data_IF_451008941394
#
_entry.id   IF_451008941394
#
_cell.length_a   1.000
_cell.length_b   1.000
_cell.length_c   1.000
_cell.angle_alpha   90.00
_cell.angle_beta   90.00
_cell.angle_gamma   90.00
#
_symmetry.space_group_name_H-M   'P 1'
#
loop_
_entity.id
_entity.type
_entity.pdbx_description
1 polymer ?
#
# COMPACT_ATOMS: atom_id res chain seq x y z
N UNK A 1 32.58 -8.96 78.19
CA UNK A 1 31.99 -9.68 77.57
C UNK A 1 32.54 -9.16 76.31
N UNK A 2 33.21 -9.94 75.18
CA UNK A 2 33.00 -10.42 74.00
C UNK A 2 34.70 -8.97 73.20
N UNK A 3 35.48 -10.13 73.12
CA UNK A 3 36.82 -9.81 72.04
C UNK A 3 36.40 -10.46 71.11
N UNK A 4 37.65 -10.47 70.01
CA UNK A 4 37.78 -10.92 68.89
C UNK A 4 36.67 -10.74 67.66
N UNK A 5 37.28 -10.64 66.28
CA UNK A 5 38.76 -10.58 65.83
C UNK A 5 38.53 -10.01 64.10
N UNK A 6 39.15 -9.03 64.00
CA UNK A 6 39.34 -8.92 62.71
C UNK A 6 41.24 -9.36 62.50
N UNK A 7 40.68 -10.36 61.23
CA UNK A 7 41.97 -11.16 60.36
C UNK A 7 41.52 -10.59 58.87
N UNK A 8 43.08 -9.90 58.13
CA UNK A 8 43.39 -9.45 56.84
C UNK A 8 43.65 -10.72 56.47
N UNK A 9 43.35 -10.88 55.60
CA UNK A 9 44.12 -12.12 54.68
C UNK A 9 44.45 -11.09 53.05
N UNK A 10 45.57 -10.89 52.92
CA UNK A 10 46.22 -10.24 51.67
C UNK A 10 46.19 -11.31 50.53
N UNK A 11 45.11 -11.94 49.53
CA UNK A 11 45.14 -12.26 48.54
C UNK A 11 45.98 -11.62 47.21
N UNK A 12 46.97 -11.90 47.20
CA UNK A 12 47.40 -11.55 45.85
C UNK A 12 46.35 -12.62 44.75
N UNK A 13 45.78 -11.48 44.03
CA UNK A 13 44.99 -12.05 42.43
C UNK A 13 46.67 -10.98 41.69
N UNK A 14 46.82 -11.81 40.91
CA UNK A 14 47.57 -11.36 39.73
C UNK A 14 46.67 -11.06 38.53
N UNK A 15 46.43 -9.87 38.70
CA UNK A 15 45.46 -9.23 37.47
C UNK A 15 46.29 -9.54 35.69
N UNK A 16 46.15 -10.64 34.58
CA UNK A 16 46.47 -10.53 33.46
C UNK A 16 45.33 -9.62 33.31
N UNK A 17 46.26 -8.47 32.28
CA UNK A 17 45.53 -7.59 31.92
C UNK A 17 45.18 -8.19 30.54
N UNK A 18 44.16 -8.87 30.01
CA UNK A 18 43.67 -9.21 29.27
C UNK A 18 43.20 -8.27 28.26
N UNK A 19 44.49 -7.34 27.15
CA UNK A 19 44.20 -6.72 26.32
C UNK A 19 43.00 -6.88 25.49
N UNK A 20 42.30 -5.73 25.13
CA UNK A 20 41.15 -5.96 24.30
C UNK A 20 41.46 -7.33 22.73
N UNK A 21 41.29 -8.53 22.76
CA UNK A 21 41.28 -8.79 21.51
C UNK A 21 40.82 -7.77 20.20
N UNK A 22 41.38 -7.75 19.61
CA UNK A 22 42.15 -7.09 18.86
C UNK A 22 40.66 -7.75 17.42
N UNK A 23 39.31 -7.06 17.22
CA UNK A 23 38.66 -7.20 16.22
C UNK A 23 39.30 -8.24 15.13
N UNK A 24 39.23 -9.02 14.49
CA UNK A 24 39.97 -9.32 13.33
C UNK A 24 39.55 -8.81 12.20
N UNK A 25 40.25 -8.17 11.27
CA UNK A 25 40.02 -7.74 10.10
C UNK A 25 38.91 -8.50 9.24
N UNK A 26 37.91 -9.20 9.36
CA UNK A 26 37.30 -9.97 9.01
C UNK A 26 35.41 -9.68 8.48
N UNK A 27 35.02 -9.39 7.28
CA UNK A 27 33.44 -9.33 7.03
C UNK A 27 32.50 -9.49 7.87
N UNK A 28 31.35 -8.73 7.92
CA UNK A 28 30.41 -9.57 8.97
C UNK A 28 29.36 -8.35 8.85
N UNK A 29 28.17 -9.28 9.87
CA UNK A 29 27.08 -8.60 9.18
C UNK A 29 26.81 -7.37 10.54
N UNK A 30 26.83 -6.27 10.03
CA UNK A 30 26.66 -5.33 11.51
C UNK A 30 25.39 -4.94 11.91
N UNK A 31 24.40 -5.04 10.93
CA UNK A 31 22.78 -4.64 11.66
C UNK A 31 21.76 -5.30 10.41
N UNK A 32 20.58 -5.84 11.04
CA UNK A 32 19.39 -6.16 10.45
C UNK A 32 18.63 -4.79 9.89
N UNK A 33 17.50 -4.97 8.82
CA UNK A 33 16.70 -4.06 8.84
C UNK A 33 15.90 -4.23 9.42
N UNK A 34 14.08 -3.38 9.66
CA UNK A 34 13.25 -4.10 10.53
C UNK A 34 12.42 -4.72 9.92
N UNK A 35 12.26 -4.51 8.26
CA UNK A 35 11.03 -4.73 8.08
C UNK A 35 11.61 -6.53 6.90
N UNK A 36 10.74 -7.27 6.70
CA UNK A 36 11.15 -8.61 6.18
C UNK A 36 10.46 -9.01 4.42
N UNK A 37 11.12 -9.23 3.76
CA UNK A 37 11.22 -9.40 2.68
C UNK A 37 11.57 -10.98 2.10
N UNK A 38 10.43 -11.75 1.35
CA UNK A 38 10.82 -12.70 0.52
C UNK A 38 12.27 -13.12 0.55
N UNK A 39 12.95 -14.21 0.80
CA UNK A 39 13.91 -14.42 0.68
C UNK A 39 14.85 -14.91 -1.49
N UNK A 40 13.90 -15.50 -1.63
CA UNK A 40 13.61 -15.98 -3.38
C UNK A 40 12.39 -15.83 -3.73
N UNK A 41 12.32 -15.43 -4.88
CA UNK A 41 11.28 -15.24 -5.48
C UNK A 41 10.14 -16.62 -5.34
N UNK A 42 8.94 -15.63 -5.07
CA UNK A 42 7.65 -16.34 -4.39
C UNK A 42 6.74 -16.07 -5.57
N UNK A 43 5.59 -17.00 -5.65
CA UNK A 43 4.29 -16.72 -6.22
C UNK A 43 3.41 -16.76 -5.18
N UNK A 44 2.52 -15.45 -5.48
CA UNK A 44 1.37 -15.46 -4.40
C UNK A 44 0.36 -15.95 -5.31
N UNK A 45 -0.88 -15.44 -4.85
CA UNK A 45 -2.41 -15.58 -5.36
C UNK A 45 -2.90 -17.06 -5.50
N UNK A 46 -2.12 -18.15 -5.08
CA UNK A 46 -2.51 -19.35 -5.47
C UNK A 46 -1.53 -19.75 -6.65
N UNK A 47 -0.53 -19.36 -6.51
CA UNK A 47 0.40 -19.36 -8.10
C UNK A 47 0.52 -18.33 -9.27
N UNK A 48 -0.44 -17.71 -9.53
CA UNK A 48 -0.96 -16.76 -10.31
C UNK A 48 0.21 -16.33 -10.52
N UNK A 49 0.98 -15.02 -9.29
CA UNK A 49 1.67 -14.03 -9.61
C UNK A 49 2.64 -14.06 -9.25
N UNK A 50 3.61 -13.99 -10.22
CA UNK A 50 5.54 -13.76 -9.46
C UNK A 50 5.52 -12.72 -8.62
N UNK A 51 6.50 -12.88 -7.34
CA UNK A 51 6.61 -12.15 -6.49
C UNK A 51 8.03 -11.99 -6.63
N UNK A 52 8.98 -10.99 -6.73
CA UNK A 52 10.63 -10.59 -7.12
C UNK A 52 11.23 -10.86 -5.44
N UNK A 53 11.46 -11.67 -5.33
CA UNK A 53 12.41 -11.82 -3.96
C UNK A 53 13.61 -10.67 -3.91
N UNK A 54 14.61 -11.19 -2.42
CA UNK A 54 15.51 -9.95 -2.15
C UNK A 54 16.73 -11.01 -3.29
N UNK A 55 16.94 -11.64 -3.20
CA UNK A 55 18.02 -12.63 -3.78
C UNK A 55 18.39 -12.21 -5.25
N UNK A 56 16.93 -12.12 -5.99
CA UNK A 56 16.80 -11.21 -7.61
C UNK A 56 17.03 -10.04 -7.09
N UNK A 57 16.43 -9.34 -6.64
CA UNK A 57 16.59 -8.06 -6.44
C UNK A 57 18.25 -7.61 -6.37
N UNK A 58 19.26 -8.45 -5.63
CA UNK A 58 20.78 -8.17 -5.02
C UNK A 58 21.31 -8.37 -6.53
N UNK A 59 20.63 -9.48 -7.36
CA UNK A 59 21.52 -9.93 -8.37
C UNK A 59 21.12 -8.32 -9.46
N UNK A 60 20.34 -8.02 -9.75
CA UNK A 60 19.54 -6.97 -10.58
C UNK A 60 20.85 -5.68 -9.89
N UNK A 61 20.95 -5.34 -8.89
CA UNK A 61 21.20 -4.46 -8.36
C UNK A 61 22.90 -4.49 -8.51
N UNK A 62 23.82 -5.47 -7.77
CA UNK A 62 25.34 -5.76 -8.22
C UNK A 62 25.55 -5.90 -9.56
N UNK A 63 24.79 -6.91 -10.79
CA UNK A 63 25.07 -7.20 -12.01
C UNK A 63 25.33 -5.13 -12.82
N UNK A 64 24.24 -4.33 -12.10
CA UNK A 64 24.38 -2.88 -12.52
C UNK A 64 25.39 -2.06 -11.99
N UNK A 65 25.40 -2.27 -10.53
CA UNK A 65 26.58 -1.57 -9.80
C UNK A 65 28.35 -2.25 -10.15
N UNK A 66 28.07 -3.12 -10.79
CA UNK A 66 29.75 -4.01 -11.46
C UNK A 66 30.50 -3.23 -12.29
N UNK A 67 31.81 -3.01 -12.18
CA UNK A 67 32.46 -1.56 -12.65
C UNK A 67 32.39 -0.18 -11.82
N UNK A 68 31.05 0.31 -11.31
CA UNK A 68 30.92 1.88 -11.12
C UNK A 68 32.45 1.86 -10.05
N UNK A 69 32.78 2.66 -9.90
CA UNK A 69 34.01 3.75 -9.30
C UNK A 69 33.10 4.64 -8.12
N UNK A 70 33.39 4.37 -7.26
CA UNK A 70 33.03 5.19 -5.67
C UNK A 70 34.01 5.72 -5.27
N UNK A 71 33.95 7.12 -5.18
CA UNK A 71 34.98 8.04 -4.64
C UNK A 71 34.87 7.64 -3.13
N UNK A 72 35.88 8.54 -2.42
CA UNK A 72 35.94 8.01 -1.26
C UNK A 72 34.94 8.85 -0.65
N UNK A 73 34.51 8.25 0.53
CA UNK A 73 32.94 9.07 0.90
C UNK A 73 31.86 9.23 0.48
N UNK A 74 31.78 8.21 -0.87
CA UNK A 74 30.75 8.49 -1.88
C UNK A 74 29.56 7.23 -1.69
N UNK A 75 28.68 7.13 -2.14
CA UNK A 75 27.68 6.26 -2.03
C UNK A 75 27.40 5.85 -3.49
N UNK A 76 26.99 4.88 -3.48
CA UNK A 76 26.56 3.91 -4.59
C UNK A 76 25.11 3.59 -4.51
N UNK A 77 24.10 3.89 -5.28
CA UNK A 77 23.28 3.65 -4.68
C UNK A 77 21.80 3.38 -5.73
N UNK A 78 21.02 2.16 -5.45
CA UNK A 78 19.95 2.00 -6.30
C UNK A 78 18.53 1.47 -5.35
N UNK A 79 17.42 2.05 -5.77
CA UNK A 79 16.26 1.33 -5.14
C UNK A 79 15.47 0.24 -6.32
N UNK A 80 15.17 -1.05 -5.64
CA UNK A 80 14.18 -1.55 -6.62
C UNK A 80 13.52 -2.63 -5.86
N UNK A 81 12.41 -2.79 -6.52
CA UNK A 81 10.99 -3.67 -6.03
C UNK A 81 11.63 -4.80 -5.61
N UNK A 82 10.57 -5.34 -4.36
CA UNK A 82 10.50 -6.32 -3.48
C UNK A 82 9.32 -6.66 -2.84
N UNK A 83 9.00 -8.08 -2.71
CA UNK A 83 7.89 -8.52 -1.82
C UNK A 83 8.01 -8.38 -0.58
N UNK A 84 7.45 -7.14 0.28
CA UNK A 84 7.85 -7.44 1.57
C UNK A 84 6.52 -7.81 2.30
N UNK A 85 6.78 -9.85 2.94
CA UNK A 85 6.04 -10.05 3.37
C UNK A 85 5.69 -10.23 4.80
N UNK A 86 6.17 -9.28 5.73
CA UNK A 86 5.79 -8.96 6.70
C UNK A 86 6.44 -9.60 7.66
N UNK A 87 6.60 -10.77 7.98
CA UNK A 87 7.33 -11.71 8.68
C UNK A 87 6.50 -13.02 8.77
N UNK A 88 5.51 -12.75 7.47
CA UNK A 88 4.84 -14.32 7.43
C UNK A 88 4.52 -14.50 5.63
N UNK A 89 3.75 -16.37 5.64
CA UNK A 89 4.02 -16.71 4.57
C UNK A 89 4.08 -15.63 3.27
N UNK A 90 5.57 -15.50 2.25
CA UNK A 90 5.63 -14.49 1.36
C UNK A 90 4.09 -15.11 0.35
N UNK A 91 4.32 -16.33 -0.24
CA UNK A 91 3.13 -17.13 -0.83
C UNK A 91 1.42 -16.07 -0.94
N UNK A 92 1.53 -16.34 0.38
CA UNK A 92 -0.24 -15.78 0.77
C UNK A 92 -0.27 -14.41 1.99
N UNK A 93 0.94 -13.99 2.21
CA UNK A 93 1.11 -12.11 2.64
C UNK A 93 2.04 -11.60 1.74
N UNK A 94 1.86 -10.05 1.62
CA UNK A 94 2.65 -9.29 1.15
C UNK A 94 2.23 -7.99 0.16
N UNK A 95 3.27 -7.12 0.51
CA UNK A 95 2.85 -5.78 -1.05
C UNK A 95 4.16 -5.59 -1.16
N UNK A 96 3.83 -5.34 -2.60
CA UNK A 96 4.72 -4.50 -3.35
C UNK A 96 5.64 -3.04 -2.53
N UNK A 97 7.18 -3.32 -2.19
CA UNK A 97 7.88 -2.34 -1.49
C UNK A 97 9.20 -2.29 -2.18
N UNK A 98 9.90 -1.41 -1.39
CA UNK A 98 11.41 -1.46 -2.20
C UNK A 98 12.65 -1.92 -1.12
N UNK A 99 13.65 -2.54 -1.99
CA UNK A 99 14.88 -2.49 -1.39
C UNK A 99 15.58 -1.35 -1.50
N UNK A 100 16.34 -0.98 -0.63
CA UNK A 100 17.69 0.02 -1.13
C UNK A 100 18.52 -0.24 -0.69
N UNK A 101 19.73 -0.74 -2.20
CA UNK A 101 20.79 -0.86 -2.14
C UNK A 101 21.89 -0.11 -1.86
N UNK A 102 22.72 0.57 -1.43
CA UNK A 102 24.05 1.31 -1.08
C UNK A 102 25.52 0.75 -0.93
N UNK A 103 26.34 1.32 -1.35
CA UNK A 103 27.23 0.75 -1.64
C UNK A 103 28.60 2.20 -1.17
N UNK A 104 28.82 2.28 0.38
CA UNK A 104 29.67 3.46 0.98
C UNK A 104 30.69 3.25 1.16
N UNK A 105 31.80 3.97 0.41
CA UNK A 105 33.08 3.49 0.47
C UNK A 105 33.80 4.54 1.53
N UNK A 106 33.88 4.17 2.78
CA UNK A 106 34.56 4.86 3.74
C UNK A 106 35.80 4.88 3.84
N UNK A 107 36.86 4.37 2.82
CA UNK A 107 38.25 5.02 2.45
C UNK A 107 38.59 6.07 1.66
N UNK A 108 39.99 6.26 2.08
CA UNK A 108 40.35 7.64 1.30
C UNK A 108 40.66 7.89 0.09
N UNK A 109 40.80 6.25 -0.56
CA UNK A 109 40.64 6.34 -2.23
C UNK A 109 39.06 5.87 -2.64
N UNK A 110 39.47 5.25 -4.29
CA UNK A 110 38.75 4.45 -5.04
C UNK A 110 37.99 3.60 -4.72
N UNK A 111 36.75 3.01 -4.72
CA UNK A 111 36.31 1.82 -4.62
C UNK A 111 35.61 1.27 -5.65
N UNK A 112 36.34 0.20 -6.79
CA UNK A 112 35.47 -0.36 -7.83
C UNK A 112 34.67 -1.95 -7.30
N UNK A 113 33.54 -1.23 -7.36
CA UNK A 113 32.37 -2.19 -7.39
C UNK A 113 33.05 -3.88 -8.09
N UNK A 114 32.87 -4.57 -7.44
CA UNK A 114 33.38 -6.24 -8.27
C UNK A 114 32.12 -6.77 -7.97
N UNK A 115 31.14 -7.26 -9.38
CA UNK A 115 29.86 -7.53 -9.26
C UNK A 115 29.50 -8.99 -8.32
N UNK A 116 30.80 -9.83 -8.45
CA UNK A 116 30.64 -11.32 -7.51
C UNK A 116 30.66 -10.69 -6.06
N UNK A 117 31.55 -10.33 -5.43
CA UNK A 117 31.78 -9.80 -4.11
C UNK A 117 30.53 -8.64 -3.86
N UNK A 118 30.06 -8.23 -4.46
CA UNK A 118 28.73 -7.75 -4.35
C UNK A 118 27.14 -8.60 -4.03
N UNK A 119 27.44 -9.54 -4.64
CA UNK A 119 26.37 -10.57 -4.47
C UNK A 119 26.55 -11.36 -3.31
N UNK A 120 28.16 -11.88 -3.20
CA UNK A 120 28.29 -12.67 -2.04
C UNK A 120 28.04 -12.01 -0.67
N UNK A 121 28.72 -10.85 -0.69
CA UNK A 121 28.26 -9.60 0.31
C UNK A 121 26.73 -9.81 0.56
N UNK A 122 26.00 -8.90 -0.16
CA UNK A 122 24.60 -8.94 0.08
C UNK A 122 23.73 -10.73 0.55
N UNK A 123 23.56 -11.37 0.03
CA UNK A 123 22.92 -12.52 -0.18
C UNK A 123 23.80 -13.43 1.25
N UNK A 124 25.00 -13.02 2.00
CA UNK A 124 24.66 -13.13 3.20
C UNK A 124 23.82 -13.03 4.03
N UNK A 125 23.54 -11.60 3.73
CA UNK A 125 21.51 -11.27 4.73
C UNK A 125 20.66 -12.37 4.38
N UNK A 126 20.79 -12.90 3.61
CA UNK A 126 19.54 -13.92 3.15
C UNK A 126 19.97 -15.63 3.29
N UNK A 127 21.24 -15.81 3.71
CA UNK A 127 21.58 -17.16 4.38
C UNK A 127 20.75 -17.84 5.55
N UNK A 128 20.91 -18.90 5.58
CA UNK A 128 20.66 -19.61 6.73
C UNK A 128 21.71 -20.48 7.83
N UNK A 129 22.07 -19.73 8.13
CA UNK A 129 23.54 -19.85 8.65
C UNK A 129 23.14 -19.57 9.97
N UNK A 130 24.15 -20.51 11.41
CA UNK A 130 23.81 -20.18 12.61
C UNK A 130 24.13 -18.55 12.96
N UNK A 131 23.98 -17.79 13.21
CA UNK A 131 24.10 -16.20 14.17
C UNK A 131 24.01 -15.26 13.08
N UNK A 132 23.09 -15.45 11.79
CA UNK A 132 22.26 -14.74 11.30
C UNK A 132 21.28 -14.61 11.62
N UNK A 133 21.04 -13.50 12.06
CA UNK A 133 19.94 -12.64 12.96
C UNK A 133 18.97 -12.04 11.85
N UNK A 134 19.16 -11.82 10.65
CA UNK A 134 18.94 -11.04 9.31
C UNK A 134 17.64 -12.06 8.85
N UNK A 135 18.35 -13.21 9.24
CA UNK A 135 17.26 -14.56 8.07
C UNK A 135 16.22 -15.02 9.09
N UNK A 136 14.98 -15.12 8.73
CA UNK A 136 13.86 -15.61 9.41
C UNK A 136 13.76 -17.58 8.68
N UNK A 137 14.23 -18.44 9.44
CA UNK A 137 13.72 -19.34 9.14
C UNK A 137 12.10 -20.56 8.87
N UNK A 138 11.42 -19.27 9.66
CA UNK A 138 9.80 -20.08 9.58
C UNK A 138 9.36 -19.68 8.31
N UNK A 139 9.50 -18.68 7.68
CA UNK A 139 9.02 -17.89 6.60
C UNK A 139 9.94 -18.16 5.03
N UNK A 140 11.26 -18.32 5.35
CA UNK A 140 12.63 -18.41 4.37
C UNK A 140 12.59 -16.76 3.97
N UNK A 141 12.32 -15.37 4.92
CA UNK A 141 12.31 -14.48 4.57
C UNK A 141 13.93 -14.05 5.47
N UNK A 142 14.27 -12.73 4.81
CA UNK A 142 15.02 -11.76 5.24
C UNK A 142 14.74 -10.42 5.72
N UNK A 143 15.61 -10.07 6.71
CA UNK A 143 15.57 -8.34 7.02
C UNK A 143 16.23 -7.71 5.95
N UNK A 144 17.33 -8.25 5.46
CA UNK A 144 18.07 -7.79 4.74
C UNK A 144 19.44 -6.92 5.96
N UNK A 145 19.98 -5.47 5.27
CA UNK A 145 20.69 -5.54 6.58
C UNK A 145 21.91 -4.73 5.65
N UNK A 146 23.00 -5.10 6.58
CA UNK A 146 24.13 -3.93 5.96
C UNK A 146 25.59 -4.90 6.26
N UNK A 147 26.01 -5.22 5.04
CA UNK A 147 27.42 -5.66 5.18
C UNK A 147 28.86 -5.27 5.42
N UNK A 148 29.97 -5.19 5.97
CA UNK A 148 30.93 -4.72 6.28
C UNK A 148 31.82 -5.20 5.78
N UNK A 149 32.76 -4.73 5.02
CA UNK A 149 33.80 -5.03 4.67
C UNK A 149 35.31 -4.61 5.33
N UNK A 150 35.91 -5.88 5.58
CA UNK A 150 37.28 -5.23 6.64
C UNK A 150 36.91 -4.62 7.97
N UNK A 151 37.53 -3.76 8.44
CA UNK A 151 37.33 -3.05 9.28
C UNK A 151 36.55 -1.56 9.34
N UNK A 152 35.12 -1.94 8.43
CA UNK A 152 34.29 -0.91 8.02
C UNK A 152 34.81 -0.23 6.87
N UNK A 153 35.81 -0.29 6.41
CA UNK A 153 35.91 0.37 5.02
C UNK A 153 35.34 0.08 3.84
N UNK A 154 34.40 -0.49 3.80
CA UNK A 154 33.61 -0.13 2.32
C UNK A 154 32.37 -0.91 3.33
N UNK A 155 30.75 -0.43 3.08
CA UNK A 155 29.50 -1.26 3.59
C UNK A 155 28.48 -1.74 2.49
N UNK A 156 28.16 -2.60 2.33
CA UNK A 156 26.78 -2.65 1.45
C UNK A 156 25.60 -2.92 2.02
N UNK A 157 24.71 -2.39 1.74
CA UNK A 157 23.09 -1.95 2.45
C UNK A 157 22.47 -2.55 1.59
N UNK A 158 21.59 -3.09 2.21
CA UNK A 158 20.14 -3.52 1.63
C UNK A 158 19.11 -3.44 2.21
N UNK A 159 18.48 -2.52 2.71
CA UNK A 159 17.70 -1.94 3.64
C UNK A 159 15.91 -2.00 3.18
N UNK A 160 14.89 -2.70 3.17
CA UNK A 160 13.56 -2.54 3.18
C UNK A 160 12.95 -1.43 3.38
N UNK A 161 12.26 -1.11 2.45
CA UNK A 161 11.66 0.60 2.38
C UNK A 161 10.33 0.73 1.88
N UNK A 162 8.98 0.48 2.94
CA UNK A 162 7.90 0.57 1.97
C UNK A 162 7.79 1.53 1.12
N UNK A 163 8.05 2.78 1.04
CA UNK A 163 8.26 4.23 0.09
C UNK A 163 9.47 3.80 -0.85
N UNK A 164 9.19 4.24 -2.13
CA UNK A 164 10.04 4.38 -3.07
C UNK A 164 11.10 5.53 -2.89
N UNK A 165 12.57 5.92 -3.20
CA UNK A 165 13.51 6.74 -3.06
C UNK A 165 12.40 7.77 -3.59
N UNK A 166 12.95 9.24 -2.64
CA UNK A 166 12.98 10.71 -3.49
C UNK A 166 14.44 10.58 -4.60
N UNK A 167 15.03 10.20 -4.52
CA UNK A 167 16.17 10.78 -5.96
C UNK A 167 15.56 9.45 -7.34
N UNK A 168 15.70 9.87 -8.44
CA UNK A 168 15.77 9.18 -9.63
C UNK A 168 16.94 7.67 -9.89
N UNK A 169 16.40 6.74 -8.37
CA UNK A 169 17.19 5.82 -8.23
C UNK A 169 16.65 4.68 -8.43
N UNK A 170 15.43 4.20 -8.70
CA UNK A 170 14.72 2.86 -8.98
C UNK A 170 15.42 2.96 -10.49
N UNK A 171 15.48 1.08 -10.08
CA UNK A 171 16.18 0.29 -11.01
C UNK A 171 17.44 1.13 -12.14
N UNK A 172 18.44 2.33 -11.21
CA UNK A 172 18.92 2.79 -11.78
C UNK A 172 20.12 3.42 -10.91
N UNK A 173 21.22 3.27 -11.15
CA UNK A 173 22.08 3.53 -10.30
C UNK A 173 22.80 5.10 -10.32
N UNK A 174 22.84 5.63 -9.25
CA UNK A 174 23.25 6.79 -8.86
C UNK A 174 24.88 6.69 -8.10
N UNK A 175 25.42 7.36 -8.19
CA UNK A 175 26.71 7.94 -7.61
C UNK A 175 26.62 9.14 -6.99
N UNK A 176 26.84 9.86 -5.57
CA UNK A 176 26.47 10.64 -4.80
C UNK A 176 27.33 10.88 -3.39
N UNK A 177 27.26 12.14 -2.65
CA UNK A 177 27.64 12.16 -1.13
C UNK A 177 27.17 11.59 -0.15
N UNK A 178 25.88 11.54 -0.23
CA UNK A 178 24.79 10.40 0.23
C UNK A 178 24.17 9.36 0.33
N UNK A 179 23.40 8.66 1.25
CA UNK A 179 22.16 7.67 0.99
C UNK A 179 20.89 8.31 0.19
N UNK A 180 20.60 7.49 -0.40
CA UNK A 180 19.09 7.91 -0.84
C UNK A 180 18.21 7.92 0.47
N UNK A 181 17.21 8.87 0.19
CA UNK A 181 16.18 8.97 1.05
C UNK A 181 14.68 8.58 0.82
N UNK A 182 14.04 8.03 1.35
CA UNK A 182 12.44 7.73 0.99
C UNK A 182 11.84 8.75 0.84
N UNK A 183 10.75 8.79 -0.81
CA UNK A 183 9.61 10.23 -0.73
C UNK A 183 8.79 10.12 0.36
N UNK A 184 9.28 11.11 1.27
CA UNK A 184 8.80 11.94 2.16
C UNK A 184 8.73 10.49 3.31
N UNK A 185 7.95 10.78 4.53
CA UNK A 185 7.93 10.45 6.02
C UNK A 185 7.18 9.39 6.30
N UNK A 186 6.17 8.56 5.17
CA UNK A 186 5.83 7.20 5.65
C UNK A 186 4.57 7.54 6.73
N UNK A 187 4.22 8.70 6.87
CA UNK A 187 2.61 8.72 7.41
C UNK A 187 1.39 8.13 6.73
N UNK A 188 0.46 7.99 7.78
CA UNK A 188 -1.34 7.96 7.31
C UNK A 188 -1.52 9.16 6.27
N UNK A 189 -1.81 8.57 5.29
CA UNK A 189 -2.72 9.72 4.17
C UNK A 189 -1.81 10.87 3.28
N UNK A 190 -0.24 10.56 3.34
CA UNK A 190 0.67 11.45 2.79
C UNK A 190 0.57 11.51 1.61
N UNK A 191 0.88 12.74 0.68
CA UNK A 191 0.97 12.84 -0.77
C UNK A 191 2.39 12.77 -0.98
N UNK A 192 2.69 11.64 -2.16
CA UNK A 192 3.78 11.52 -2.32
C UNK A 192 3.78 11.84 -3.53
N UNK A 193 4.81 12.82 -4.10
CA UNK A 193 5.38 13.90 -5.26
C UNK A 193 6.14 14.02 -5.48
N UNK A 194 7.07 13.70 -6.87
CA UNK A 194 6.20 12.64 -7.44
C UNK A 194 6.60 11.14 -7.04
N UNK A 195 5.56 10.33 -7.37
CA UNK A 195 5.45 9.04 -7.32
C UNK A 195 5.81 8.61 -8.47
N UNK A 196 6.87 7.17 -8.46
CA UNK A 196 7.25 6.31 -9.72
C UNK A 196 5.81 5.73 -10.14
N UNK A 197 4.99 6.23 -11.13
CA UNK A 197 3.78 5.55 -11.78
C UNK A 197 4.01 4.52 -12.42
N UNK A 198 5.26 4.03 -12.83
CA UNK A 198 5.78 2.87 -13.61
C UNK A 198 5.62 1.76 -12.64
N UNK A 199 5.86 2.04 -11.42
CA UNK A 199 5.71 0.88 -10.49
C UNK A 199 4.29 0.30 -10.49
N UNK A 200 3.43 0.88 -10.88
CA UNK A 200 1.93 -0.08 -11.28
C UNK A 200 2.17 -0.73 -12.60
N UNK A 201 3.07 -0.54 -13.24
CA UNK A 201 2.84 -0.80 -15.13
C UNK A 201 2.74 -2.88 -14.93
N UNK A 202 2.79 -3.73 -13.87
CA UNK A 202 2.85 -4.94 -14.19
C UNK A 202 1.79 -5.32 -12.70
N UNK A 203 1.23 -4.48 -12.23
CA UNK A 203 0.34 -5.18 -10.93
C UNK A 203 -0.61 -5.10 -11.50
N UNK A 204 -1.10 -6.60 -10.92
CA UNK A 204 -3.04 -7.56 -11.09
C UNK A 204 -3.47 -6.65 -10.67
N UNK A 205 -5.22 -6.33 -11.76
CA UNK A 205 -5.82 -5.46 -10.18
C UNK A 205 -6.66 -7.34 -9.89
N UNK A 206 -7.12 -6.78 -8.79
CA UNK A 206 -8.17 -7.24 -7.91
C UNK A 206 -9.51 -6.65 -7.66
N UNK A 207 -10.38 -7.69 -7.00
CA UNK A 207 -11.86 -6.82 -7.13
C UNK A 207 -12.02 -6.70 -4.95
N UNK A 208 -11.06 -6.58 -4.57
CA UNK A 208 -10.45 -5.21 -3.25
C UNK A 208 -11.02 -3.79 -3.29
N UNK A 209 -11.34 -3.73 -1.44
CA UNK A 209 -12.05 -2.11 -1.79
C UNK A 209 -10.67 -2.15 -0.33
N UNK A 210 -9.96 -0.97 -0.67
CA UNK A 210 -9.43 -0.87 0.04
C UNK A 210 -10.22 0.53 1.21
N UNK A 211 -10.66 -0.06 2.45
CA UNK A 211 -11.25 0.50 3.52
C UNK A 211 -10.50 1.75 4.12
N UNK A 212 -10.86 2.71 4.28
CA UNK A 212 -10.48 3.95 4.76
C UNK A 212 -8.85 4.56 4.20
N UNK A 213 -8.85 4.16 2.52
CA UNK A 213 -7.57 4.38 2.11
C UNK A 213 -6.96 5.73 2.75
N UNK A 214 -7.44 6.71 3.29
CA UNK A 214 -6.15 7.60 3.27
C UNK A 214 -5.94 7.85 4.84
N UNK A 215 -6.07 6.42 5.06
CA UNK A 215 -5.09 5.62 6.65
C UNK A 215 -4.08 5.25 6.00
N UNK A 216 -3.85 4.91 5.15
CA UNK A 216 -2.87 3.86 4.08
C UNK A 216 -1.33 4.80 4.35
N UNK A 217 -0.34 4.19 4.59
CA UNK A 217 0.98 5.25 4.28
C UNK A 217 1.11 5.86 3.51
N UNK A 218 0.70 5.52 2.28
CA UNK A 218 0.32 5.79 1.19
C UNK A 218 -1.31 6.14 0.17
N UNK A 219 -2.02 7.09 0.39
CA UNK A 219 -3.13 6.82 0.51
C UNK A 219 -3.32 6.86 -1.65
N UNK A 220 -4.17 6.50 -2.09
CA UNK A 220 -4.33 5.65 -3.71
C UNK A 220 -2.77 4.38 -3.62
N UNK A 221 -1.52 5.09 -3.89
CA UNK A 221 -0.82 3.63 -3.72
C UNK A 221 -0.70 2.86 -3.03
N UNK A 222 -0.80 2.69 -1.85
CA UNK A 222 -0.71 1.21 -1.32
C UNK A 222 -1.81 0.45 -2.23
N UNK A 223 -2.98 0.93 -1.83
CA UNK A 223 -4.10 0.05 -2.90
C UNK A 223 -3.92 -0.54 -4.04
N UNK A 224 -3.30 1.07 -5.48
CA UNK A 224 -3.11 0.42 -6.48
C UNK A 224 -1.39 -1.21 -6.09
N UNK A 225 -0.83 -1.00 -5.28
CA UNK A 225 0.39 -1.61 -5.31
C UNK A 225 -0.15 -2.67 -5.00
N UNK A 226 -1.54 -3.26 -4.34
CA UNK A 226 -1.81 -4.61 -3.71
C UNK A 226 -2.64 -5.31 -4.73
N UNK A 227 -3.06 -3.87 -5.92
CA UNK A 227 -4.05 -4.36 -7.05
C UNK A 227 -5.32 -4.11 -6.77
N UNK A 228 -5.97 -3.35 -5.67
CA UNK A 228 -7.21 -2.86 -5.24
C UNK A 228 -7.70 -2.14 -6.28
N UNK A 229 -9.16 -2.78 -6.63
CA UNK A 229 -9.42 -1.95 -8.25
C UNK A 229 -10.52 -0.58 -7.37
N UNK A 230 -10.59 -0.80 -6.30
CA UNK A 230 -11.71 0.07 -5.38
C UNK A 230 -10.87 0.57 -4.31
N UNK A 231 -10.93 1.84 -3.55
CA UNK A 231 -10.77 2.56 -2.50
C UNK A 231 -11.99 3.59 -1.78
N UNK A 232 -11.93 4.04 -0.74
CA UNK A 232 -12.34 4.88 0.03
C UNK A 232 -12.07 6.16 0.23
N UNK A 233 -12.80 7.37 0.21
CA UNK A 233 -12.38 8.72 0.82
C UNK A 233 -13.19 9.43 1.94
N UNK A 234 -13.38 9.50 3.18
CA UNK A 234 -14.01 10.19 3.93
C UNK A 234 -14.00 11.28 3.93
N UNK A 235 -14.94 12.21 3.81
CA UNK A 235 -14.77 13.87 3.30
C UNK A 235 -15.68 14.66 4.36
N UNK A 236 -15.33 15.89 4.41
CA UNK A 236 -15.56 16.82 5.25
C UNK A 236 -15.52 18.27 4.30
N UNK A 237 -16.29 18.82 4.37
CA UNK A 237 -16.52 20.06 3.72
C UNK A 237 -15.87 20.96 4.73
N UNK A 238 -15.14 21.75 4.70
CA UNK A 238 -14.17 23.20 4.99
C UNK A 238 -14.13 24.13 4.26
N UNK A 239 -15.08 25.59 4.50
CA UNK A 239 -15.09 26.74 3.75
C UNK A 239 -15.37 26.07 1.91
N UNK A 240 -14.12 26.09 1.30
CA UNK A 240 -14.49 25.69 -0.02
C UNK A 240 -13.60 24.77 -0.38
N UNK A 241 -12.93 23.63 0.87
CA UNK A 241 -12.58 22.27 0.95
C UNK A 241 -13.07 21.28 1.24
N UNK A 242 -12.66 19.96 0.41
CA UNK A 242 -12.74 18.72 0.77
C UNK A 242 -11.60 18.38 1.62
N UNK A 243 -11.73 17.84 2.30
CA UNK A 243 -10.81 17.10 3.51
C UNK A 243 -11.21 15.92 3.85
N UNK A 244 -10.16 15.14 4.28
CA UNK A 244 -10.49 13.80 4.27
C UNK A 244 -9.94 13.24 5.61
N UNK A 245 -11.03 12.87 6.15
CA UNK A 245 -10.62 12.16 7.73
C UNK A 245 -11.93 11.13 7.75
N UNK A 246 -11.87 10.00 8.52
CA UNK A 246 -12.87 9.51 9.43
C UNK A 246 -13.76 10.29 10.61
N UNK A 247 -12.64 10.74 11.52
CA UNK A 247 -13.29 11.70 11.94
C UNK A 247 -12.82 13.15 11.60
N UNK A 248 -14.00 14.51 11.50
CA UNK A 248 -13.21 15.50 11.21
C UNK A 248 -11.84 15.86 11.39
N UNK A 249 -11.04 15.95 10.45
CA UNK A 249 -9.47 16.60 10.60
C UNK A 249 -9.40 18.07 10.73
N UNK A 250 -10.79 18.58 10.48
CA UNK A 250 -10.57 20.48 10.14
C UNK A 250 -9.97 20.60 8.80
N UNK A 251 -10.12 21.80 8.94
CA UNK A 251 -9.84 23.12 7.74
C UNK A 251 -8.17 22.66 7.26
N UNK A 252 -7.49 22.30 8.42
CA UNK A 252 -6.48 21.74 8.12
C UNK A 252 -5.80 20.59 7.30
N UNK A 253 -6.88 19.45 7.37
CA UNK A 253 -7.03 18.09 6.88
C UNK A 253 -6.41 17.91 5.32
N UNK A 254 -5.59 16.86 5.39
CA UNK A 254 -5.31 16.92 3.52
C UNK A 254 -6.57 16.43 2.96
N UNK A 255 -6.48 17.04 1.81
CA UNK A 255 -7.49 17.85 0.57
C UNK A 255 -7.89 16.33 -0.06
N UNK A 256 -9.17 15.91 -0.56
CA UNK A 256 -9.62 15.03 -1.12
C UNK A 256 -9.09 15.68 -3.08
N UNK A 257 -8.21 16.67 -3.29
CA UNK A 257 -7.43 16.64 -4.65
C UNK A 257 -6.50 16.04 -4.68
N UNK A 258 -5.54 16.29 -3.14
CA UNK A 258 -4.64 16.21 -3.21
C UNK A 258 -3.95 14.37 -2.89
N UNK A 259 -5.11 14.10 -2.44
CA UNK A 259 -4.82 12.61 -2.21
C UNK A 259 -5.57 11.78 -3.03
N UNK A 260 -6.41 12.03 -3.87
CA UNK A 260 -6.65 11.45 -5.22
C UNK A 260 -6.95 11.75 -6.10
N UNK A 261 -7.53 13.84 -6.53
CA UNK A 261 -7.44 13.62 -8.20
C UNK A 261 -6.46 14.10 -8.93
N UNK A 262 -5.26 14.46 -7.97
CA UNK A 262 -4.19 15.20 -8.74
C UNK A 262 -3.07 13.73 -9.02
N UNK A 263 -3.09 12.64 -7.80
CA UNK A 263 -2.32 11.27 -8.10
C UNK A 263 -3.62 10.18 -9.30
N UNK A 264 -4.67 9.98 -9.44
CA UNK A 264 -5.06 9.58 -10.63
C UNK A 264 -4.84 10.42 -11.75
N UNK A 265 -5.19 11.39 -11.67
CA UNK A 265 -5.08 12.27 -13.13
C UNK A 265 -3.15 12.21 -13.69
N UNK A 266 -2.21 12.41 -12.79
CA UNK A 266 -0.59 12.19 -13.40
C UNK A 266 -1.04 11.24 -13.67
N UNK A 267 -1.21 9.86 -13.08
CA UNK A 267 -1.20 8.25 -13.68
C UNK A 267 -1.83 8.03 -14.56
N UNK A 268 -3.43 8.32 -14.84
CA UNK A 268 -3.70 8.46 -16.00
C UNK A 268 -2.88 9.28 -17.25
N UNK A 269 -2.69 9.81 -16.96
CA UNK A 269 -1.86 11.15 -18.31
C UNK A 269 -0.76 10.24 -18.58
N UNK A 270 -0.20 10.08 -17.69
CA UNK A 270 1.41 9.69 -18.07
C UNK A 270 1.02 7.97 -18.49
N UNK A 271 0.30 7.16 -18.26
CA UNK A 271 0.15 6.12 -18.33
C UNK A 271 -0.52 4.93 -19.17
N UNK A 272 -2.06 6.26 -19.36
CA UNK A 272 -3.22 5.93 -20.35
C UNK A 272 -3.82 4.92 -19.52
N UNK A 273 -3.95 4.29 -18.23
CA UNK A 273 -4.47 3.52 -17.70
C UNK A 273 -4.29 3.57 -16.03
N UNK A 274 -4.95 2.87 -15.20
CA UNK A 274 -4.59 3.28 -13.69
C UNK A 274 -3.81 1.55 -13.57
N UNK A 275 -4.03 0.34 -14.29
CA UNK A 275 -3.44 -0.82 -14.25
C UNK A 275 -2.96 -1.06 -15.66
N UNK A 276 -1.75 -0.75 -16.20
CA UNK A 276 -1.12 -1.00 -17.05
C UNK A 276 -1.30 -2.39 -17.72
N UNK A 277 -1.39 -3.57 -17.11
CA UNK A 277 -1.25 -4.87 -17.49
C UNK A 277 -2.48 -4.90 -17.69
N UNK A 278 -3.56 -4.16 -17.35
CA UNK A 278 -5.06 -4.51 -17.57
C UNK A 278 -5.61 -3.21 -18.05
N UNK A 279 -5.19 -2.05 -18.81
CA UNK A 279 -5.91 -1.20 -19.64
C UNK A 279 -6.92 -0.58 -19.19
N UNK A 280 -7.90 -1.68 -19.66
CA UNK A 280 -9.66 -1.19 -19.25
C UNK A 280 -10.17 -1.59 -18.04
N UNK A 281 -8.99 -1.67 -16.82
CA UNK A 281 -9.58 -2.23 -15.53
C UNK A 281 -9.63 -0.49 -14.82
N UNK A 282 -10.95 0.03 -14.73
CA UNK A 282 -11.33 1.04 -14.17
C UNK A 282 -11.12 1.22 -12.97
N UNK A 283 -10.96 2.14 -11.92
CA UNK A 283 -10.69 1.92 -10.29
C UNK A 283 -12.31 2.98 -9.87
N UNK A 284 -12.85 2.23 -8.59
CA UNK A 284 -13.97 2.94 -8.00
C UNK A 284 -13.76 3.56 -6.88
N UNK A 285 -14.06 4.94 -6.58
CA UNK A 285 -13.39 5.63 -6.07
C UNK A 285 -14.45 6.03 -4.81
N UNK A 286 -15.34 5.18 -3.76
CA UNK A 286 -16.24 5.65 -3.34
C UNK A 286 -15.78 6.77 -1.91
N UNK A 287 -16.71 7.63 -1.89
CA UNK A 287 -16.90 9.28 -1.28
C UNK A 287 -17.76 8.59 -0.13
N UNK A 288 -17.66 9.02 0.95
CA UNK A 288 -17.96 8.75 2.18
C UNK A 288 -18.74 9.95 2.59
N UNK A 289 -19.88 11.11 2.49
CA UNK A 289 -20.09 12.39 3.21
C UNK A 289 -20.41 11.81 4.20
N UNK A 290 -19.11 12.88 5.28
CA UNK A 290 -19.55 12.78 7.01
C UNK A 290 -20.47 13.81 7.36
N UNK A 291 -20.51 15.06 6.44
CA UNK A 291 -21.54 16.40 6.71
C UNK A 291 -22.52 15.91 6.85
N UNK A 292 -23.77 16.42 7.63
CA UNK A 292 -24.92 16.08 7.67
C UNK A 292 -25.46 17.83 7.25
N UNK A 293 -26.56 17.71 6.66
CA UNK A 293 -27.71 18.66 6.45
C UNK A 293 -27.16 19.53 4.97
N UNK A 294 -27.02 21.37 5.16
CA UNK A 294 -26.69 21.85 4.38
C UNK A 294 -25.50 21.95 3.92
N UNK A 295 -24.41 21.26 4.50
CA UNK A 295 -23.17 21.16 4.74
C UNK A 295 -22.88 19.77 3.60
N UNK A 296 -23.88 19.06 3.61
CA UNK A 296 -23.80 17.44 2.35
C UNK A 296 -24.02 18.06 1.32
N UNK A 297 -24.64 19.30 1.13
CA UNK A 297 -25.35 19.82 -0.36
C UNK A 297 -23.95 20.69 -0.67
N UNK A 298 -22.97 21.38 0.27
CA UNK A 298 -21.44 21.92 0.11
C UNK A 298 -20.87 21.08 -0.48
N UNK A 299 -20.99 19.90 0.47
CA UNK A 299 -19.59 19.03 0.06
C UNK A 299 -19.67 18.48 -1.37
N UNK A 300 -21.11 18.08 -1.70
CA UNK A 300 -21.37 17.93 -2.90
C UNK A 300 -20.68 19.01 -4.35
N UNK A 301 -21.12 20.17 -4.02
CA UNK A 301 -20.86 21.22 -5.17
C UNK A 301 -19.43 21.21 -4.91
N UNK A 302 -18.90 20.74 -4.09
CA UNK A 302 -17.10 20.92 -4.37
C UNK A 302 -16.73 19.60 -4.89
N UNK A 303 -17.24 18.47 -4.37
CA UNK A 303 -16.96 17.28 -5.24
C UNK A 303 -16.99 17.60 -6.62
N UNK A 304 -18.26 18.09 -7.26
CA UNK A 304 -18.40 18.17 -8.65
C UNK A 304 -17.27 19.08 -9.18
N UNK A 305 -16.80 20.19 -8.23
CA UNK A 305 -15.64 21.01 -8.65
C UNK A 305 -14.54 20.61 -8.96
N UNK A 306 -14.05 19.58 -7.65
CA UNK A 306 -12.94 19.18 -7.55
C UNK A 306 -12.61 18.04 -8.74
N UNK A 307 -13.57 17.20 -8.91
CA UNK A 307 -13.47 16.45 -9.92
C UNK A 307 -13.46 16.95 -11.55
N UNK A 308 -13.78 18.28 -11.76
CA UNK A 308 -13.81 18.81 -13.00
C UNK A 308 -12.13 18.42 -13.28
N UNK A 309 -11.12 17.98 -13.15
CA UNK A 309 -9.64 17.77 -13.86
C UNK A 309 -9.51 16.28 -15.03
N UNK A 310 -10.54 15.32 -14.00
CA UNK A 310 -10.64 14.23 -14.44
C UNK A 310 -12.07 14.22 -15.20
N UNK A 311 -13.32 14.76 -15.26
CA UNK A 311 -14.18 14.98 -15.98
C UNK A 311 -13.64 15.20 -17.15
N UNK A 312 -13.07 16.79 -17.25
CA UNK A 312 -13.10 17.50 -18.62
C UNK A 312 -11.84 16.71 -19.34
N UNK A 313 -10.78 15.54 -18.86
CA UNK A 313 -10.03 14.65 -19.34
C UNK A 313 -10.81 13.20 -19.96
N UNK A 314 -11.96 13.42 -19.53
CA UNK A 314 -12.66 12.09 -19.82
C UNK A 314 -12.62 10.74 -19.39
N UNK A 315 -11.95 11.01 -17.91
CA UNK A 315 -11.25 10.05 -17.36
C UNK A 315 -12.83 9.17 -16.35
N UNK A 316 -13.61 9.93 -16.34
CA UNK A 316 -15.03 9.28 -15.01
C UNK A 316 -15.89 8.75 -16.31
N UNK A 317 -15.86 7.46 -15.56
CA UNK A 317 -17.54 7.10 -16.08
C UNK A 317 -18.55 7.64 -15.53
N UNK A 318 -19.98 7.49 -16.54
CA UNK A 318 -21.50 8.61 -16.59
C UNK A 318 -21.86 7.90 -17.08
N UNK A 319 -22.99 8.64 -17.53
CA UNK A 319 -24.54 7.91 -17.97
C UNK A 319 -24.99 9.03 -19.09
N UNK A 320 -25.11 8.13 -19.72
CA UNK A 320 -25.78 8.86 -21.45
C UNK A 320 -26.03 7.66 -21.87
N UNK A 321 -27.86 7.55 -21.78
CA UNK A 321 -28.63 6.83 -22.08
C UNK A 321 -28.27 5.33 -21.69
N UNK A 322 -27.11 4.56 -21.56
CA UNK A 322 -26.67 3.67 -20.55
C UNK A 322 -25.32 4.36 -20.14
N UNK A 323 -24.84 3.05 -19.12
CA UNK A 323 -23.94 3.65 -18.61
C UNK A 323 -22.20 3.39 -19.45
N UNK A 324 -21.16 4.57 -18.84
CA UNK A 324 -20.03 4.49 -20.36
C UNK A 324 -18.94 4.57 -19.37
N UNK A 325 -17.94 3.34 -19.33
CA UNK A 325 -17.22 3.27 -18.27
C UNK A 325 -15.96 4.00 -18.54
N UNK A 326 -15.54 5.23 -17.56
CA UNK A 326 -14.34 5.45 -17.97
C UNK A 326 -13.44 4.53 -17.26
N UNK A 327 -12.54 5.31 -16.69
CA UNK A 327 -10.66 4.49 -15.69
C UNK A 327 -11.01 5.11 -14.20
N UNK A 328 -12.24 5.82 -14.09
CA UNK A 328 -12.68 6.36 -12.88
C UNK A 328 -13.87 6.22 -12.47
N UNK A 329 -14.33 5.44 -11.82
CA UNK A 329 -15.55 5.66 -11.39
C UNK A 329 -16.08 6.07 -9.91
N UNK A 330 -17.12 7.35 -10.30
CA UNK A 330 -17.37 8.10 -8.55
C UNK A 330 -18.59 7.49 -7.99
N UNK A 331 -18.79 6.91 -6.75
CA UNK A 331 -19.79 6.66 -6.41
C UNK A 331 -19.87 7.04 -4.79
N UNK A 332 -20.72 7.77 -4.65
CA UNK A 332 -21.34 8.80 -3.79
C UNK A 332 -21.96 7.89 -2.35
N UNK A 333 -21.96 8.09 -0.83
CA UNK A 333 -22.27 7.26 0.10
C UNK A 333 -22.37 8.06 1.49
N UNK A 334 -22.83 7.61 2.24
CA UNK A 334 -22.89 8.10 3.48
C UNK A 334 -23.83 8.80 3.42
N UNK A 335 -23.77 10.35 4.39
CA UNK A 335 -24.93 11.40 4.45
C UNK A 335 -25.74 11.68 2.51
N UNK A 336 -24.86 11.34 1.66
CA UNK A 336 -24.88 11.88 0.19
C UNK A 336 -26.34 10.83 0.08
N UNK A 337 -26.70 9.64 0.50
CA UNK A 337 -28.05 8.59 0.26
C UNK A 337 -28.59 9.15 1.18
N UNK A 338 -28.66 9.75 2.17
CA UNK A 338 -30.06 9.56 3.23
C UNK A 338 -31.06 10.18 2.76
N UNK A 339 -31.94 10.29 2.83
CA UNK A 339 -32.69 10.75 2.57
C UNK A 339 -33.55 11.06 4.20
N UNK A 340 -33.69 12.44 4.42
CA UNK A 340 -33.94 12.71 5.75
C UNK A 340 -35.26 12.99 5.62
N UNK A 341 -36.45 12.80 4.36
CA UNK A 341 -38.12 12.66 4.59
C UNK A 341 -38.21 11.13 4.40
N UNK A 342 -37.62 10.33 4.50
CA UNK A 342 -38.04 8.92 4.27
C UNK A 342 -37.36 7.80 5.30
N UNK A 343 -37.30 7.17 5.43
CA UNK A 343 -37.14 5.52 6.19
C UNK A 343 -35.76 4.64 5.27
N UNK A 344 -36.51 5.20 3.92
CA UNK A 344 -35.36 4.54 2.89
C UNK A 344 -34.58 5.44 2.16
N UNK A 345 -33.59 4.89 2.22
CA UNK A 345 -32.14 5.73 1.22
C UNK A 345 -32.82 5.94 0.06
N UNK A 346 -32.29 7.15 -0.46
CA UNK A 346 -33.02 7.58 -2.01
C UNK A 346 -31.80 8.05 -2.53
N UNK A 347 -31.61 8.07 -3.73
CA UNK A 347 -30.15 8.81 -4.56
C UNK A 347 -30.69 10.46 -4.20
N UNK A 348 -30.03 11.26 -4.20
CA UNK A 348 -29.91 12.51 -3.24
C UNK A 348 -30.48 13.08 -5.22
N UNK A 349 -31.32 14.29 -5.25
CA UNK A 349 -31.87 14.65 -6.65
C UNK A 349 -31.04 15.08 -7.38
N UNK A 350 -29.66 15.68 -6.64
CA UNK A 350 -28.38 16.38 -7.16
C UNK A 350 -27.63 15.19 -8.29
N UNK A 351 -27.65 13.86 -8.21
CA UNK A 351 -27.17 12.82 -8.55
C UNK A 351 -27.66 12.88 -9.92
N UNK A 352 -29.35 13.06 -9.87
CA UNK A 352 -29.96 12.48 -11.04
C UNK A 352 -30.59 13.96 -11.85
N UNK A 353 -29.32 15.22 -11.76
CA UNK A 353 -29.62 16.30 -12.56
C UNK A 353 -28.53 16.56 -13.05
N UNK A 354 -28.03 16.79 -14.54
CA UNK A 354 -26.95 17.55 -15.03
C UNK A 354 -26.31 18.62 -14.76
N UNK A 355 -27.36 19.67 -14.49
CA UNK A 355 -26.68 20.82 -13.85
C UNK A 355 -26.19 20.89 -12.66
N UNK A 356 -26.37 19.39 -11.42
CA UNK A 356 -25.49 19.58 -10.19
C UNK A 356 -24.27 18.08 -10.46
N UNK A 357 -24.61 17.37 -11.33
CA UNK A 357 -24.03 16.49 -11.99
C UNK A 357 -23.66 16.49 -13.48
N UNK A 358 -22.89 17.19 -13.58
CA UNK A 358 -22.55 17.31 -14.99
C UNK A 358 -22.10 15.78 -15.94
N UNK A 359 -23.17 15.49 -16.85
CA UNK A 359 -22.43 13.80 -17.42
C UNK A 359 -23.03 13.02 -16.55
N UNK A 360 -23.82 13.27 -15.46
CA UNK A 360 -24.35 12.16 -14.77
C UNK A 360 -22.62 11.36 -14.24
N UNK A 361 -21.81 12.00 -14.03
CA UNK A 361 -20.63 11.14 -13.50
C UNK A 361 -20.09 10.56 -12.19
N UNK A 362 -21.38 11.64 -11.34
CA UNK A 362 -21.04 10.84 -9.89
C UNK A 362 -22.72 9.70 -9.61
N UNK A 363 -22.38 8.68 -9.45
CA UNK A 363 -23.37 7.52 -9.23
C UNK A 363 -23.49 7.42 -7.67
N UNK A 364 -24.40 7.09 -7.01
CA UNK A 364 -24.74 7.01 -5.85
C UNK A 364 -24.52 5.07 -5.28
N UNK A 365 -24.33 4.93 -3.79
CA UNK A 365 -24.52 3.91 -3.32
C UNK A 365 -25.70 3.88 -2.46
N UNK A 366 -26.35 2.20 -3.58
CA UNK A 366 -27.56 1.91 -3.11
C UNK A 366 -27.55 0.79 -1.60
N UNK A 367 -28.32 1.00 -0.99
CA UNK A 367 -28.08 -0.05 0.42
C UNK A 367 -28.83 -1.60 0.28
N UNK A 368 -28.26 -2.29 0.25
CA UNK A 368 -28.03 -4.02 -0.15
C UNK A 368 -29.70 -4.35 0.33
N UNK A 369 -29.52 -4.34 1.82
CA UNK A 369 -30.68 -4.77 2.63
C UNK A 369 -32.17 -4.18 2.90
N UNK A 370 -32.56 -2.72 1.94
CA UNK A 370 -33.01 -1.67 2.20
C UNK A 370 -33.90 -1.94 0.65
N UNK A 371 -35.08 -1.40 0.63
CA UNK A 371 -36.08 -1.29 -1.06
C UNK A 371 -34.67 -0.57 -1.67
N UNK A 372 -34.52 -1.34 -2.60
CA UNK A 372 -33.94 -0.61 -3.73
C UNK A 372 -34.53 -0.50 -5.27
N UNK A 373 -35.85 -0.19 -4.89
CA UNK A 373 -36.71 -0.47 -6.14
C UNK A 373 -36.46 1.17 -6.82
N UNK A 374 -35.94 2.47 -6.58
CA UNK A 374 -35.99 3.44 -6.60
C UNK A 374 -34.02 3.72 -7.16
N UNK A 375 -33.40 2.51 -7.29
CA UNK A 375 -31.95 2.40 -7.91
C UNK A 375 -32.38 1.55 -8.79
N UNK A 376 -31.21 2.10 -9.92
CA UNK A 376 -30.75 1.14 -10.96
C UNK A 376 -29.53 1.74 -11.75
N UNK A 377 -29.21 1.30 -12.92
CA UNK A 377 -28.15 1.93 -13.46
C UNK A 377 -27.69 2.87 -13.78
N UNK A 378 -28.63 3.88 -14.17
CA UNK A 378 -28.89 5.14 -14.47
C UNK A 378 -28.30 6.11 -13.23
N UNK A 379 -28.12 5.75 -11.79
CA UNK A 379 -28.25 6.02 -10.77
C UNK A 379 -27.30 5.64 -9.96
N UNK A 380 -26.93 4.35 -9.55
CA UNK A 380 -26.19 3.28 -8.95
C UNK A 380 -25.25 2.93 -9.09
N UNK A 381 -24.11 2.97 -8.86
CA UNK A 381 -23.23 1.43 -9.35
C UNK A 381 -22.63 0.75 -8.16
N UNK A 382 -22.76 0.88 -7.01
CA UNK A 382 -22.76 0.05 -5.44
C UNK A 382 -24.08 0.03 -5.13
N UNK A 383 -23.89 -1.48 -4.48
CA UNK A 383 -25.00 -1.81 -3.55
C UNK A 383 -23.98 -2.48 -1.98
N UNK A 384 -23.89 -1.51 -1.04
CA UNK A 384 -23.47 -1.48 0.09
C UNK A 384 -24.30 -1.79 1.44
N UNK A 385 -23.75 -2.61 2.19
CA UNK A 385 -24.11 -2.63 3.76
C UNK A 385 -23.42 -3.03 4.48
N UNK A 386 -23.30 -2.78 5.70
CA UNK A 386 -22.82 -3.65 7.49
C UNK A 386 -23.09 -4.71 6.88
N UNK A 387 -22.21 -5.45 7.34
CA UNK A 387 -22.15 -6.86 6.76
C UNK A 387 -23.69 -7.81 8.24
N UNK A 388 -23.36 -7.40 9.34
CA UNK A 388 -24.07 -7.49 10.18
C UNK A 388 -25.86 -7.56 9.84
N UNK A 389 -25.92 -6.40 9.41
CA UNK A 389 -27.29 -5.97 9.19
C UNK A 389 -27.77 -6.35 7.80
N UNK A 390 -26.80 -6.99 6.62
CA UNK A 390 -27.22 -7.41 5.94
C UNK A 390 -27.42 -9.03 5.51
N UNK A 391 -25.91 -9.46 6.14
CA UNK A 391 -25.66 -11.02 6.60
C UNK A 391 -25.61 -10.81 8.11
N UNK A 392 -27.32 -11.21 8.74
CA UNK A 392 -26.88 -11.74 9.86
C UNK A 392 -26.82 -13.27 10.44
N UNK A 393 -27.08 -14.25 9.43
CA UNK A 393 -26.91 -15.34 9.57
C UNK A 393 -25.53 -15.71 9.15
N UNK A 394 -24.27 -14.75 8.71
CA UNK A 394 -22.95 -15.13 8.48
C UNK A 394 -23.11 -15.80 7.44
N UNK A 395 -21.68 -16.61 6.90
CA UNK A 395 -21.50 -17.35 5.72
C UNK A 395 -21.76 -18.84 6.17
N UNK A 396 -23.00 -19.74 4.60
CA UNK A 396 -22.45 -18.83 3.34
C UNK A 396 -23.31 -17.88 3.59
N UNK A 397 -23.66 -16.88 2.39
CA UNK A 397 -24.42 -16.00 2.11
C UNK A 397 -25.95 -16.62 2.30
N UNK A 398 -26.90 -16.74 2.71
CA UNK A 398 -28.44 -17.54 2.14
C UNK A 398 -29.42 -16.98 2.20
N UNK A 399 -30.78 -17.24 2.09
CA UNK A 399 -31.87 -16.98 2.39
C UNK A 399 -31.74 -15.47 1.63
N UNK A 400 -32.51 -14.49 2.29
CA UNK A 400 -32.50 -13.28 2.27
C UNK A 400 -31.71 -12.59 2.01
N UNK A 401 -30.37 -12.71 2.73
CA UNK A 401 -29.43 -12.19 1.95
C UNK A 401 -28.40 -12.52 0.96
N UNK A 402 -28.72 -13.53 0.46
CA UNK A 402 -29.08 -14.27 -1.27
C UNK A 402 -29.84 -13.68 -2.05
N UNK A 403 -31.28 -13.63 -1.79
CA UNK A 403 -32.33 -12.87 -2.52
C UNK A 403 -31.63 -11.24 -2.70
N UNK A 404 -31.37 -10.33 -1.45
CA UNK A 404 -30.92 -9.31 -2.21
C UNK A 404 -29.39 -8.94 -2.62
N UNK A 405 -28.54 -9.82 -2.52
CA UNK A 405 -27.15 -10.34 -3.42
C UNK A 405 -27.80 -10.21 -4.60
N UNK A 406 -28.88 -10.75 -4.97
CA UNK A 406 -29.22 -11.80 -6.37
C UNK A 406 -30.06 -10.18 -6.79
N UNK A 407 -30.49 -9.72 -6.26
CA UNK A 407 -31.55 -8.11 -6.68
C UNK A 407 -30.39 -7.09 -6.90
N UNK A 408 -29.43 -6.85 -5.96
CA UNK A 408 -28.76 -6.09 -6.61
C UNK A 408 -27.70 -6.30 -8.02
N UNK A 409 -27.28 -7.67 -8.06
CA UNK A 409 -26.75 -8.05 -9.48
C UNK A 409 -27.93 -8.16 -10.53
N UNK A 410 -29.08 -8.15 -10.64
CA UNK A 410 -30.09 -8.05 -11.43
C UNK A 410 -30.21 -6.59 -11.84
N UNK A 411 -29.91 -5.36 -10.64
CA UNK A 411 -29.72 -4.58 -11.38
C UNK A 411 -28.43 -3.78 -11.72
N UNK A 412 -27.38 -4.57 -12.44
CA UNK A 412 -25.99 -4.82 -12.29
C UNK A 412 -25.31 -3.88 -11.44
N UNK A 413 -25.56 -3.78 -10.19
CA UNK A 413 -24.95 -3.32 -9.24
C UNK A 413 -23.46 -4.26 -8.86
N UNK A 414 -22.52 -3.59 -8.30
CA UNK A 414 -20.76 -4.05 -7.40
C UNK A 414 -21.87 -3.94 -6.06
N UNK A 415 -21.94 -5.15 -5.50
CA UNK A 415 -21.77 -5.58 -4.00
C UNK A 415 -20.83 -5.65 -3.00
N UNK A 416 -20.65 -4.41 -2.27
CA UNK A 416 -19.29 -4.25 -1.40
C UNK A 416 -20.45 -4.55 0.38
N UNK A 417 -19.49 -5.38 1.14
CA UNK A 417 -20.32 -5.50 2.43
C UNK A 417 -18.84 -4.53 2.80
N UNK A 418 -19.16 -4.03 4.38
CA UNK A 418 -18.27 -3.21 5.36
C UNK A 418 -18.56 -4.29 6.70
N UNK A 419 -17.22 -3.61 7.35
CA UNK A 419 -17.44 -4.61 8.84
C UNK A 419 -17.59 -6.02 8.86
N UNK A 420 -16.44 -6.48 7.99
CA UNK A 420 -16.81 -7.73 7.71
C UNK A 420 -16.12 -8.92 8.44
N UNK A 421 -16.14 -10.11 8.48
CA UNK A 421 -15.55 -10.98 9.44
C UNK A 421 -14.20 -11.28 8.47
N UNK A 422 -13.12 -11.67 9.44
CA UNK A 422 -11.77 -11.31 9.54
C UNK A 422 -11.20 -12.06 8.50
N UNK A 423 -10.29 -12.27 7.80
CA UNK A 423 -9.56 -12.42 6.71
C UNK A 423 -9.56 -14.06 6.60
N UNK A 424 -9.66 -14.70 7.34
CA UNK A 424 -9.73 -16.52 7.25
C UNK A 424 -11.41 -16.47 6.74
N UNK A 425 -12.01 -15.61 6.31
CA UNK A 425 -13.44 -15.43 6.05
C UNK A 425 -13.80 -15.17 4.37
N UNK A 426 -12.55 -14.58 4.12
CA UNK A 426 -12.47 -13.62 3.07
C UNK A 426 -12.84 -14.20 1.41
N UNK A 427 -12.11 -15.29 1.89
CA UNK A 427 -12.45 -16.37 0.06
C UNK A 427 -14.04 -16.74 0.32
N UNK A 428 -14.47 -17.06 1.17
CA UNK A 428 -15.93 -17.56 1.33
C UNK A 428 -16.85 -16.23 0.94
N UNK A 429 -16.44 -15.31 1.54
CA UNK A 429 -17.38 -13.94 0.70
C UNK A 429 -17.30 -13.60 -0.64
N UNK A 430 -16.01 -13.67 -1.20
CA UNK A 430 -15.42 -13.73 -2.33
C UNK A 430 -15.98 -14.94 -3.45
N UNK A 431 -15.73 -16.09 -2.82
CA UNK A 431 -16.68 -17.38 -3.49
C UNK A 431 -18.55 -16.96 -3.35
N UNK A 432 -18.59 -16.17 -2.78
CA UNK A 432 -20.03 -15.96 -1.95
C UNK A 432 -20.68 -14.91 -3.34
N UNK A 433 -19.93 -14.28 -4.10
CA UNK A 433 -19.76 -13.57 -5.55
C UNK A 433 -20.19 -11.73 -5.01
N UNK A 434 -19.40 -11.65 -3.93
CA UNK A 434 -19.47 -10.03 -3.28
C UNK A 434 -18.02 -9.57 -4.38
N UNK A 435 -18.97 -8.49 -5.23
CA UNK A 435 -17.76 -8.22 -5.94
C UNK A 435 -16.61 -7.10 -5.72
N UNK A 436 -16.71 -6.35 -4.02
CA UNK A 436 -15.56 -5.98 -3.64
C UNK A 436 -15.81 -6.44 -2.36
N UNK A 437 -14.98 -7.06 -1.97
CA UNK A 437 -14.24 -7.58 -0.67
C UNK A 437 -13.81 -6.34 -0.24
N UNK A 438 -14.49 -5.95 0.72
CA UNK A 438 -14.06 -4.77 1.96
C UNK A 438 -12.62 -5.00 2.84
N UNK A 439 -11.48 -4.50 2.36
CA UNK A 439 -10.15 -5.19 3.20
C UNK A 439 -9.32 -3.97 3.73
N UNK A 440 -9.25 -4.49 5.23
CA UNK A 440 -8.10 -3.49 6.20
C UNK A 440 -6.94 -3.92 6.10
N UNK A 441 -6.34 -5.30 6.00
CA UNK A 441 -5.06 -5.82 5.78
C UNK A 441 -4.82 -5.75 4.28
N UNK A 442 -4.37 -4.58 3.71
CA UNK A 442 -4.26 -4.87 2.49
C UNK A 442 -3.01 -6.00 1.74
N UNK A 443 -2.32 -6.80 2.81
CA UNK A 443 -1.36 -7.72 2.49
C UNK A 443 -1.55 -8.97 2.59
N UNK A 444 -3.14 -9.36 3.46
CA UNK A 444 -3.83 -10.82 2.76
C UNK A 444 -4.31 -10.74 1.40
N UNK A 445 -4.81 -9.66 1.13
CA UNK A 445 -4.96 -9.91 -0.65
C UNK A 445 -4.05 -10.89 -1.58
N UNK A 446 -2.96 -11.12 -0.87
CA UNK A 446 -2.04 -11.85 -2.02
C UNK A 446 -2.23 -13.58 -1.39
N UNK A 447 -3.30 -13.67 -0.73
CA UNK A 447 -3.27 -15.02 -0.33
C UNK A 447 -4.83 -15.46 -0.77
N UNK A 448 -5.71 -15.19 -1.70
CA UNK A 448 -6.58 -14.99 -2.23
C UNK A 448 -6.53 -15.43 -3.49
N UNK A 449 -8.01 -16.40 -3.94
CA UNK A 449 -8.13 -16.72 -5.30
C UNK A 449 -9.19 -15.95 -5.61
N UNK A 450 -8.82 -15.29 -6.52
CA UNK A 450 -9.55 -13.83 -7.38
C UNK A 450 -10.44 -13.96 -8.67
#
# INVERSE_FOLDING_TARGET
MAMNRLFAASLLLSGGLALPAARANSDYISSCGPDWMAVNDVKSNHGAIQRIGYNTAVDSFCDKAGGITVGAGAYSSMATRVWLDYGNNPETTGLNGWVYFEIHNKQSGTHVVDATSCKQYLKKLSENTSGNSCYGPTNKDTKGGTWQVGNDAVSYHALANKLPPSADAVDTIITQSGAIAALGSGGKGNILDPFPTYAFNDVTPFACHSHNDYTRDKALYSALSAGCISVEADIWIHGSKLVVGHTDPGSNGQTFTDLYVNPLKKLIDERKAIFPAKPDQSLSLLIDFKNAGSNTDKAWDQLVTDLKPLRDAGYLSHWDGSFKQGLVTIVASGNAIKDQSSSTPSPIAKALSDATNPQRAIFVDAVIHKDMSRFDASNAYFASAKWSDAVPNGLPISGAAKTKLDEAHSKGFKVRYWDIPGKDSWQQIVDSGVDRLNVDDLQYVAGLEW
#
